data_IF_067762032110
#
_entry.id   IF_067762032110
#
_cell.length_a   1.000
_cell.length_b   1.000
_cell.length_c   1.000
_cell.angle_alpha   90.00
_cell.angle_beta   90.00
_cell.angle_gamma   90.00
#
_symmetry.space_group_name_H-M   'P 1'
#
loop_
_entity.id
_entity.type
_entity.pdbx_description
1 polymer ?
#
# COMPACT_ATOMS: atom_id res chain seq x y z
N UNK A 1 -22.62 57.64 31.98
CA UNK A 1 -20.87 58.72 32.08
C UNK A 1 -20.91 59.09 33.15
N UNK A 2 -19.70 58.99 34.16
CA UNK A 2 -18.31 58.43 34.26
C UNK A 2 -18.25 58.69 35.84
N UNK A 3 -17.87 57.49 36.35
CA UNK A 3 -16.80 58.02 37.73
C UNK A 3 -15.76 56.59 37.88
N UNK A 4 -14.67 56.98 37.58
CA UNK A 4 -13.55 56.18 37.88
C UNK A 4 -13.39 55.73 38.96
N UNK A 5 -12.58 54.45 39.33
CA UNK A 5 -11.38 53.88 40.36
C UNK A 5 -11.58 54.18 41.75
N UNK A 6 -11.83 52.87 42.86
CA UNK A 6 -10.48 52.68 43.30
C UNK A 6 -10.70 51.19 44.49
N UNK A 7 -10.08 50.03 43.90
CA UNK A 7 -9.54 49.57 45.42
C UNK A 7 -9.71 49.61 46.85
N UNK A 8 -9.71 48.89 47.25
CA UNK A 8 -9.02 47.84 48.37
C UNK A 8 -9.42 46.89 49.65
N UNK A 9 -8.95 45.56 49.30
CA UNK A 9 -8.39 44.71 50.60
C UNK A 9 -9.18 44.04 51.96
N UNK A 10 -9.74 42.89 51.75
CA UNK A 10 -8.61 42.03 52.68
C UNK A 10 -9.87 41.71 53.70
N UNK A 11 -10.00 40.24 54.52
CA UNK A 11 -10.05 39.86 55.82
C UNK A 11 -11.78 40.27 56.27
N UNK A 12 -12.23 39.05 56.54
CA UNK A 12 -12.02 37.67 57.43
C UNK A 12 -13.12 36.65 57.52
N UNK A 13 -12.82 35.03 57.10
CA UNK A 13 -13.55 34.00 57.84
C UNK A 13 -14.75 34.04 58.86
N UNK A 14 -15.95 33.35 58.34
CA UNK A 14 -16.66 32.42 59.58
C UNK A 14 -16.70 30.97 58.83
N UNK A 15 -16.45 30.00 59.07
CA UNK A 15 -16.68 28.37 58.60
C UNK A 15 -18.04 27.87 59.17
N UNK A 16 -19.11 27.77 58.57
CA UNK A 16 -20.09 26.48 58.96
C UNK A 16 -20.18 25.80 58.04
N UNK A 17 -19.56 24.50 58.90
CA UNK A 17 -19.44 23.18 58.50
C UNK A 17 -20.97 22.53 58.72
N UNK A 18 -21.58 21.69 57.23
CA UNK A 18 -22.10 20.82 56.93
C UNK A 18 -21.69 19.29 56.89
N UNK A 19 -21.87 18.66 57.48
CA UNK A 19 -21.53 16.89 57.65
C UNK A 19 -22.86 16.71 56.77
N UNK A 20 -22.46 16.45 55.94
CA UNK A 20 -23.26 15.38 54.90
C UNK A 20 -22.73 14.16 54.63
N UNK A 21 -23.33 13.23 55.35
CA UNK A 21 -22.38 11.80 55.53
C UNK A 21 -23.55 10.77 54.40
N UNK A 22 -22.58 10.06 53.85
CA UNK A 22 -23.02 8.30 53.29
C UNK A 22 -22.82 8.51 51.95
N UNK A 23 -21.82 6.99 52.09
CA UNK A 23 -21.86 6.28 50.68
C UNK A 23 -20.39 6.92 49.87
N UNK A 24 -19.15 6.29 49.34
CA UNK A 24 -19.14 4.90 50.40
C UNK A 24 -18.19 4.12 48.71
N UNK A 25 -16.89 3.31 49.50
CA UNK A 25 -15.42 2.91 48.47
C UNK A 25 -15.93 2.49 47.24
N UNK A 26 -14.95 2.77 46.22
CA UNK A 26 -15.18 2.37 44.72
C UNK A 26 -14.09 2.72 44.14
N UNK A 27 -12.93 2.02 44.39
CA UNK A 27 -12.00 2.40 43.77
C UNK A 27 -11.69 1.68 42.25
N UNK A 28 -12.19 2.78 41.54
CA UNK A 28 -12.15 2.37 40.17
C UNK A 28 -10.67 3.16 39.62
N UNK A 29 -10.40 1.98 39.68
CA UNK A 29 -9.04 2.08 38.76
C UNK A 29 -9.41 2.75 37.55
N UNK A 30 -8.32 3.84 37.26
CA UNK A 30 -8.62 4.70 35.86
C UNK A 30 -9.08 3.46 34.87
N UNK A 31 -10.64 3.66 34.12
CA UNK A 31 -10.64 3.03 33.44
C UNK A 31 -9.76 2.87 31.91
N UNK A 32 -9.29 2.57 31.85
CA UNK A 32 -8.23 2.58 31.15
C UNK A 32 -9.28 2.75 29.74
N UNK A 33 -8.58 4.19 29.24
CA UNK A 33 -9.25 5.34 28.33
C UNK A 33 -9.32 4.61 27.37
N UNK A 34 -10.24 4.00 26.00
CA UNK A 34 -10.61 3.39 25.10
C UNK A 34 -10.89 4.05 23.68
N UNK A 35 -10.25 3.74 22.91
CA UNK A 35 -10.50 4.51 21.59
C UNK A 35 -11.39 3.27 20.60
N UNK A 36 -11.40 3.66 19.19
CA UNK A 36 -11.72 2.55 18.57
C UNK A 36 -10.88 2.51 17.23
N UNK A 37 -10.84 1.18 16.80
CA UNK A 37 -10.06 0.59 15.43
C UNK A 37 -10.91 0.78 14.59
N UNK A 38 -11.05 0.68 13.38
CA UNK A 38 -11.71 0.31 12.26
C UNK A 38 -10.66 0.22 11.14
N UNK A 39 -10.50 -1.15 10.93
CA UNK A 39 -9.59 -1.96 9.78
C UNK A 39 -10.41 -1.89 8.09
N UNK A 40 -9.91 -1.04 7.61
CA UNK A 40 -10.50 -1.99 5.68
C UNK A 40 -9.22 -2.46 5.18
N UNK A 41 -9.84 -2.95 3.88
CA UNK A 41 -8.61 -3.47 2.93
C UNK A 41 -8.82 -2.58 1.21
N UNK A 42 -7.63 -2.55 1.14
CA UNK A 42 -7.21 -2.16 -0.55
C UNK A 42 -6.93 -2.92 -1.22
N UNK A 43 -6.05 -2.91 -2.31
CA UNK A 43 -5.09 -3.89 -3.35
C UNK A 43 -4.47 -2.83 -3.96
N UNK A 44 -3.23 -3.05 -4.72
CA UNK A 44 -2.49 -2.16 -5.48
C UNK A 44 -2.90 -2.99 -6.98
N UNK A 45 -2.73 -2.47 -7.70
CA UNK A 45 -2.75 -3.33 -9.62
C UNK A 45 -2.41 -5.06 -9.79
N UNK A 46 -3.04 -5.84 -10.36
CA UNK A 46 -2.50 -6.69 -10.87
C UNK A 46 -1.81 -6.78 -11.68
N UNK A 47 -1.00 -8.13 -11.61
CA UNK A 47 0.03 -8.87 -12.44
C UNK A 47 -0.17 -10.14 -12.89
N UNK A 48 -0.64 -9.86 -14.14
CA UNK A 48 -0.56 -11.13 -15.04
C UNK A 48 -2.50 -12.42 -14.47
N UNK A 49 -3.49 -12.00 -13.37
CA UNK A 49 -4.01 -12.36 -12.96
C UNK A 49 -5.34 -11.46 -12.93
N UNK A 50 -6.66 -12.36 -13.31
CA UNK A 50 -7.80 -12.39 -13.68
C UNK A 50 -8.53 -11.80 -12.41
N UNK A 51 -8.35 -12.52 -11.51
CA UNK A 51 -8.58 -12.49 -9.67
C UNK A 51 -7.88 -12.87 -8.68
N UNK A 52 -7.70 -12.46 -7.56
CA UNK A 52 -7.15 -13.32 -6.60
C UNK A 52 -7.69 -12.66 -5.28
N UNK A 53 -8.34 -13.77 -4.89
CA UNK A 53 -9.32 -14.30 -3.89
C UNK A 53 -8.38 -14.53 -2.70
N UNK A 54 -8.61 -13.64 -1.68
CA UNK A 54 -8.04 -14.02 -0.04
C UNK A 54 -9.56 -14.27 1.20
N UNK A 55 -9.29 -15.14 2.01
CA UNK A 55 -10.51 -14.94 2.90
C UNK A 55 -9.98 -14.52 4.32
N UNK A 56 -10.38 -13.13 4.57
CA UNK A 56 -9.85 -12.61 5.85
C UNK A 56 -10.70 -13.73 7.17
N UNK A 57 -9.79 -13.90 8.11
CA UNK A 57 -10.57 -14.65 9.16
C UNK A 57 -10.56 -13.72 10.32
N UNK A 58 -9.35 -12.91 10.89
CA UNK A 58 -8.95 -12.26 12.16
C UNK A 58 -8.26 -11.07 11.86
N UNK A 59 -8.10 -10.62 11.99
CA UNK A 59 -7.42 -8.96 12.22
C UNK A 59 -7.05 -9.20 13.81
N UNK A 60 -5.34 -8.98 14.12
CA UNK A 60 -4.82 -8.98 15.13
C UNK A 60 -3.90 -7.71 15.46
N UNK A 61 -4.01 -7.01 16.53
CA UNK A 61 -3.22 -5.75 16.71
C UNK A 61 -2.60 -6.18 18.35
N UNK A 62 -1.27 -5.66 18.49
CA UNK A 62 -0.62 -5.58 19.82
C UNK A 62 0.47 -4.64 19.94
N UNK A 63 0.69 -3.92 21.23
CA UNK A 63 1.11 -2.56 21.77
C UNK A 63 2.96 -3.01 21.26
N UNK A 64 3.43 -4.55 21.08
CA UNK A 64 4.69 -5.15 21.19
C UNK A 64 5.03 -5.55 19.80
N UNK A 65 6.12 -4.71 19.23
CA UNK A 65 6.30 -5.05 17.51
C UNK A 65 7.37 -6.67 17.47
N UNK A 66 7.79 -7.41 18.88
CA UNK A 66 8.12 -8.53 18.44
C UNK A 66 7.19 -9.12 18.91
N UNK A 67 5.71 -9.11 19.59
CA UNK A 67 4.65 -10.24 19.89
C UNK A 67 4.75 -11.47 19.28
N UNK A 68 5.03 -12.68 19.64
CA UNK A 68 4.99 -13.85 19.47
C UNK A 68 3.40 -13.63 19.12
N UNK A 69 2.48 -15.27 18.66
CA UNK A 69 1.13 -15.77 18.59
C UNK A 69 0.44 -16.00 19.31
N UNK A 70 0.80 -16.37 20.64
CA UNK A 70 0.12 -16.89 21.87
C UNK A 70 0.80 -16.43 23.28
N UNK A 71 1.30 -14.78 23.02
CA UNK A 71 2.24 -13.93 23.82
C UNK A 71 0.64 -13.09 24.42
N UNK A 72 0.54 -12.62 25.55
CA UNK A 72 -0.34 -11.62 25.96
C UNK A 72 -0.72 -10.12 25.07
N UNK A 73 -1.74 -9.69 25.18
CA UNK A 73 -2.23 -8.17 25.06
C UNK A 73 -2.23 -8.44 23.25
N UNK A 74 -2.81 -9.18 22.78
CA UNK A 74 -3.57 -8.87 21.80
C UNK A 74 -4.81 -9.07 22.01
N UNK A 75 -5.11 -7.48 20.95
CA UNK A 75 -6.50 -7.17 20.71
C UNK A 75 -6.85 -7.54 19.48
N UNK A 76 -8.48 -8.33 19.21
CA UNK A 76 -8.92 -8.93 18.33
C UNK A 76 -10.11 -7.97 17.62
N UNK A 77 -9.58 -7.59 15.97
CA UNK A 77 -11.03 -6.89 15.51
C UNK A 77 -12.07 -7.88 15.34
N UNK A 78 -13.44 -7.70 15.89
CA UNK A 78 -14.66 -8.65 14.96
C UNK A 78 -14.54 -8.36 13.98
N UNK A 79 -14.55 -9.37 13.39
CA UNK A 79 -15.35 -9.59 11.96
C UNK A 79 -17.17 -9.97 11.93
N UNK A 80 -17.65 -9.57 11.38
CA UNK A 80 -18.90 -9.90 10.92
C UNK A 80 -19.53 -11.54 10.97
N UNK A 81 -18.36 -11.77 9.68
CA UNK A 81 -18.39 -13.37 9.02
C UNK A 81 -16.73 -13.52 8.77
N UNK A 82 -16.37 -14.33 7.93
CA UNK A 82 -14.72 -14.79 7.22
C UNK A 82 -15.24 -13.87 6.33
N UNK A 83 -14.67 -13.17 5.22
CA UNK A 83 -14.85 -12.72 4.28
C UNK A 83 -13.88 -12.78 2.76
N UNK A 84 -14.59 -13.61 2.21
CA UNK A 84 -13.84 -13.56 0.96
C UNK A 84 -13.57 -12.27 0.20
N UNK A 85 -12.22 -11.91 -0.22
CA UNK A 85 -12.71 -10.88 -0.79
C UNK A 85 -11.28 -11.01 -2.10
N UNK A 86 -11.92 -10.44 -2.98
CA UNK A 86 -11.21 -10.13 -4.48
C UNK A 86 -10.36 -9.37 -4.39
N UNK A 87 -8.98 -9.55 -3.73
CA UNK A 87 -8.04 -7.81 -3.92
C UNK A 87 -7.90 -7.53 -5.41
N UNK A 88 -8.05 -7.51 -6.30
CA UNK A 88 -8.07 -6.94 -7.98
C UNK A 88 -9.44 -6.19 -7.91
N UNK A 89 -10.60 -6.55 -7.54
CA UNK A 89 -11.55 -5.53 -7.27
C UNK A 89 -11.65 -4.30 -6.26
N UNK A 90 -10.97 -4.13 -5.24
CA UNK A 90 -9.98 -3.10 -4.69
C UNK A 90 -9.54 -2.02 -4.96
N UNK A 91 -9.86 -1.41 -6.40
CA UNK A 91 -9.06 -0.63 -6.96
C UNK A 91 -9.74 0.79 -6.91
N UNK A 92 -9.02 2.01 -7.52
CA UNK A 92 -9.23 3.03 -7.40
C UNK A 92 -9.86 4.00 -5.87
N UNK A 93 -8.92 3.57 -4.84
CA UNK A 93 -9.45 3.98 -3.63
C UNK A 93 -10.81 3.07 -2.85
N UNK A 94 -11.36 2.01 -3.78
CA UNK A 94 -12.33 0.79 -2.94
C UNK A 94 -11.75 -0.01 -1.96
N UNK A 95 -12.18 0.84 -0.67
CA UNK A 95 -11.71 -0.48 0.57
C UNK A 95 -13.54 -1.55 0.68
N UNK A 96 -12.23 -2.31 1.51
CA UNK A 96 -13.18 -3.65 1.53
C UNK A 96 -13.13 -3.28 3.18
N UNK A 97 -14.34 -3.35 3.74
CA UNK A 97 -14.65 -3.22 5.64
C UNK A 97 -14.53 -4.60 6.26
N UNK A 98 -13.37 -4.29 7.02
CA UNK A 98 -13.05 -5.71 8.17
C UNK A 98 -13.33 -6.13 9.31
N UNK A 99 -14.04 -4.31 9.48
CA UNK A 99 -14.77 -4.45 10.77
C UNK A 99 -13.73 -3.59 12.02
N UNK A 100 -14.44 -3.74 13.15
CA UNK A 100 -13.67 -2.48 14.18
C UNK A 100 -13.89 -3.20 15.64
N UNK A 101 -13.00 -3.03 16.53
CA UNK A 101 -12.79 -2.51 17.69
C UNK A 101 -12.55 -2.09 18.55
N UNK A 102 -13.46 -2.09 19.92
CA UNK A 102 -12.61 -1.22 21.32
C UNK A 102 -11.57 -1.44 21.51
N UNK A 103 -10.33 -0.52 21.81
CA UNK A 103 -9.10 -0.37 22.10
C UNK A 103 -8.65 -0.04 22.93
N UNK A 104 -7.66 -0.15 24.31
CA UNK A 104 -6.84 0.59 24.96
C UNK A 104 -6.19 1.66 24.05
N UNK A 105 -6.69 3.18 24.66
CA UNK A 105 -5.50 3.78 24.31
C UNK A 105 -3.77 3.63 24.10
N UNK A 106 -3.17 3.81 23.28
CA UNK A 106 -1.88 3.11 23.38
C UNK A 106 -1.07 3.32 21.94
N UNK A 107 0.35 2.81 21.97
CA UNK A 107 0.54 2.99 20.92
C UNK A 107 0.51 1.32 20.28
N UNK A 108 0.34 0.94 19.25
CA UNK A 108 -0.04 0.02 18.51
C UNK A 108 1.55 0.00 17.40
N UNK A 109 1.95 -1.35 17.75
CA UNK A 109 3.01 -1.61 16.22
C UNK A 109 3.31 -2.53 15.79
N UNK A 110 2.28 -3.75 15.75
CA UNK A 110 1.80 -4.97 15.01
C UNK A 110 1.13 -5.36 14.71
N UNK A 111 0.38 -5.63 13.76
CA UNK A 111 -0.91 -6.05 13.31
C UNK A 111 -0.35 -7.69 12.46
N UNK A 112 -1.49 -8.51 12.75
CA UNK A 112 -1.65 -9.50 12.35
C UNK A 112 -2.65 -10.20 11.34
N UNK A 113 -3.11 -10.39 9.80
CA UNK A 113 -4.03 -10.36 9.24
C UNK A 113 -4.44 -11.85 8.76
N UNK A 114 -4.88 -12.53 9.64
CA UNK A 114 -5.16 -14.17 9.58
C UNK A 114 -6.50 -14.55 8.72
N UNK A 115 -5.63 -15.37 7.29
CA UNK A 115 -6.64 -15.82 6.21
C UNK A 115 -6.88 -17.29 6.99
N UNK A 116 -8.11 -17.69 6.02
CA UNK A 116 -8.56 -18.74 6.24
C UNK A 116 -7.68 -19.67 5.17
N UNK A 117 -7.74 -21.04 6.02
CA UNK A 117 -7.41 -22.52 5.14
C UNK A 117 -8.09 -22.67 4.19
N UNK A 118 -7.62 -22.89 2.83
CA UNK A 118 -7.98 -24.31 2.03
C UNK A 118 -8.63 -25.30 2.62
N UNK A 119 -9.42 -26.01 2.41
CA UNK A 119 -9.79 -27.37 3.22
C UNK A 119 -10.49 -28.48 1.71
N UNK A 120 -9.58 -29.17 1.79
CA UNK A 120 -10.19 -29.89 0.85
C UNK A 120 -10.42 -29.39 -0.70
N UNK A 121 -11.53 -29.37 -1.20
CA UNK A 121 -11.87 -28.64 -2.94
C UNK A 121 -11.98 -27.27 -2.66
N UNK A 122 -12.76 -27.02 -1.21
CA UNK A 122 -12.87 -25.38 -0.49
C UNK A 122 -11.83 -24.46 -0.76
N UNK A 123 -11.76 -23.97 -1.77
CA UNK A 123 -10.39 -22.95 -2.12
C UNK A 123 -10.96 -21.61 -1.50
N UNK A 124 -11.04 -21.07 -0.21
CA UNK A 124 -10.70 -19.88 0.63
C UNK A 124 -9.65 -18.91 0.60
N UNK A 125 -8.40 -19.42 0.02
CA UNK A 125 -7.51 -18.65 -1.25
C UNK A 125 -7.36 -19.13 -2.17
N UNK A 126 -7.25 -18.57 -3.56
CA UNK A 126 -7.41 -18.69 -4.84
C UNK A 126 -6.40 -17.75 -5.47
N UNK A 127 -6.10 -17.80 -6.85
CA UNK A 127 -5.93 -16.88 -7.84
C UNK A 127 -6.37 -17.61 -9.26
N UNK A 128 -6.98 -17.02 -10.12
CA UNK A 128 -6.98 -16.91 -11.53
C UNK A 128 -6.34 -16.18 -12.58
N UNK A 129 -5.29 -17.35 -12.93
CA UNK A 129 -4.05 -16.34 -13.72
C UNK A 129 -4.76 -16.24 -14.95
N UNK A 130 -4.47 -14.95 -15.76
CA UNK A 130 -5.17 -14.45 -16.93
C UNK A 130 -5.03 -15.42 -18.18
N UNK A 131 -6.55 -15.59 -18.80
CA UNK A 131 -6.70 -17.00 -19.62
C UNK A 131 -6.42 -18.39 -19.59
N UNK A 132 -6.24 -18.69 -17.86
CA UNK A 132 -6.32 -19.85 -17.22
C UNK A 132 -7.19 -20.08 -16.16
N UNK A 133 -7.14 -21.47 -15.66
CA UNK A 133 -8.54 -21.60 -14.70
C UNK A 133 -8.28 -20.67 -13.48
N UNK A 134 -9.01 -21.00 -12.25
CA UNK A 134 -8.46 -20.56 -10.52
C UNK A 134 -7.96 -21.63 -10.49
N UNK A 135 -7.01 -21.53 -9.40
CA UNK A 135 -6.06 -22.87 -8.59
C UNK A 135 -5.51 -22.06 -7.43
N UNK A 136 -5.20 -22.92 -6.56
CA UNK A 136 -5.49 -23.14 -5.11
C UNK A 136 -4.11 -22.12 -5.06
N UNK A 137 -4.19 -21.21 -4.09
CA UNK A 137 -3.27 -20.29 -3.02
C UNK A 137 -2.42 -20.94 -2.04
N UNK A 138 -1.09 -21.45 -1.80
CA UNK A 138 -0.98 -21.92 -0.67
C UNK A 138 -0.52 -20.42 0.25
N UNK A 139 -0.96 -20.89 1.67
CA UNK A 139 -1.13 -19.30 2.33
C UNK A 139 -0.64 -20.19 3.67
N UNK A 140 0.87 -20.78 3.85
CA UNK A 140 1.00 -21.78 5.22
C UNK A 140 1.50 -20.50 6.17
N UNK A 141 2.12 -19.29 5.71
CA UNK A 141 2.29 -18.54 7.05
C UNK A 141 0.89 -17.59 7.27
N UNK A 142 -0.02 -17.47 6.48
CA UNK A 142 -0.83 -16.33 6.76
C UNK A 142 -2.10 -17.30 7.36
N UNK A 143 -2.08 -18.50 7.43
CA UNK A 143 -3.07 -19.45 8.15
C UNK A 143 -2.69 -19.74 9.32
N UNK A 144 -1.49 -19.90 10.07
CA UNK A 144 -0.91 -20.35 11.13
C UNK A 144 -0.97 -19.15 12.11
N UNK A 145 -0.05 -18.51 11.73
CA UNK A 145 0.59 -17.05 12.83
C UNK A 145 -0.19 -15.72 12.04
N UNK A 146 -0.79 -15.62 10.77
CA UNK A 146 -1.49 -14.59 10.54
C UNK A 146 -0.10 -13.90 9.80
N UNK A 147 -0.37 -13.16 8.81
CA UNK A 147 0.42 -12.04 8.11
C UNK A 147 0.87 -11.08 8.90
N UNK A 148 2.04 -11.10 9.44
CA UNK A 148 3.05 -10.01 10.16
C UNK A 148 3.42 -8.89 9.44
N UNK A 149 2.47 -7.70 10.13
CA UNK A 149 2.60 -6.10 9.28
C UNK A 149 3.33 -5.34 10.62
N UNK A 150 4.27 -4.61 10.46
CA UNK A 150 5.04 -3.88 11.67
C UNK A 150 4.67 -2.33 11.10
N UNK A 151 3.64 -1.92 11.75
CA UNK A 151 3.18 -0.33 11.57
C UNK A 151 2.79 0.46 12.00
N UNK A 152 3.60 1.33 13.27
CA UNK A 152 3.58 2.03 14.23
C UNK A 152 1.93 2.90 14.30
N UNK A 153 1.18 2.85 14.85
CA UNK A 153 -0.03 3.77 15.28
C UNK A 153 -0.75 3.94 16.45
N UNK A 154 -0.90 5.30 16.37
CA UNK A 154 -1.70 5.92 18.01
C UNK A 154 -3.32 5.28 18.06
N UNK A 155 -3.62 5.15 18.95
CA UNK A 155 -4.92 4.90 19.61
C UNK A 155 -5.35 6.18 20.73
N UNK A 156 -5.74 7.08 20.43
CA UNK A 156 -6.10 8.04 21.67
C UNK A 156 -7.46 8.42 22.29
N UNK A 157 -7.91 8.33 23.64
CA UNK A 157 -8.66 8.38 24.07
C UNK A 157 -10.54 8.68 23.67
N UNK A 158 -11.25 7.82 23.03
CA UNK A 158 -12.11 8.58 22.80
C UNK A 158 -12.74 9.02 20.93
N UNK A 159 -11.23 8.51 20.54
CA UNK A 159 -11.02 8.45 18.93
C UNK A 159 -10.98 7.42 18.30
N UNK A 160 -11.47 7.57 16.50
CA UNK A 160 -11.74 6.66 15.85
C UNK A 160 -10.40 6.97 14.96
N UNK A 161 -9.68 5.47 14.98
CA UNK A 161 -8.51 5.58 13.95
C UNK A 161 -8.97 4.29 12.73
N UNK A 162 -9.22 5.22 11.34
CA UNK A 162 -9.15 4.01 9.95
C UNK A 162 -7.87 3.87 10.06
N UNK A 163 -7.53 2.34 9.84
CA UNK A 163 -6.10 1.87 9.53
C UNK A 163 -6.26 1.27 7.89
N UNK A 164 -6.10 1.39 6.96
CA UNK A 164 -6.13 1.05 5.91
C UNK A 164 -5.00 -0.81 5.53
N UNK A 165 -5.29 -1.52 5.05
CA UNK A 165 -4.26 -2.45 5.10
C UNK A 165 -4.36 -2.47 3.66
N UNK A 166 -3.35 -2.19 2.95
CA UNK A 166 -2.90 -2.43 1.71
C UNK A 166 -2.14 -3.65 1.24
N UNK A 167 -2.60 -4.65 0.48
CA UNK A 167 -2.09 -6.23 0.07
C UNK A 167 -1.81 -5.95 -1.29
N UNK A 168 -0.57 -5.95 -1.56
CA UNK A 168 -0.25 -5.77 -3.06
C UNK A 168 -0.03 -7.21 -3.96
N UNK A 169 -0.71 -7.44 -4.41
CA UNK A 169 -1.29 -8.52 -5.37
C UNK A 169 -0.38 -8.89 -6.08
N UNK A 170 0.24 -8.31 -7.11
CA UNK A 170 0.91 -8.36 -7.66
C UNK A 170 2.35 -8.47 -7.16
N UNK A 171 2.41 -8.15 -6.02
CA UNK A 171 4.07 -8.28 -5.87
C UNK A 171 3.97 -9.39 -4.52
N UNK A 172 2.75 -10.35 -4.02
CA UNK A 172 2.11 -11.20 -2.96
C UNK A 172 2.53 -12.53 -3.58
N UNK A 173 2.18 -12.85 -5.09
CA UNK A 173 1.72 -14.41 -5.73
C UNK A 173 3.44 -14.23 -6.10
N UNK A 174 3.59 -15.71 -5.90
CA UNK A 174 5.23 -16.15 -6.72
C UNK A 174 4.35 -17.75 -7.26
N UNK A 175 4.86 -17.66 -8.59
CA UNK A 175 4.90 -19.51 -8.86
C UNK A 175 5.83 -20.34 -8.82
N UNK A 176 5.40 -21.30 -9.03
CA UNK A 176 6.03 -22.49 -8.41
C UNK A 176 6.75 -23.48 -9.83
N UNK A 177 8.21 -23.95 -9.88
CA UNK A 177 8.35 -24.82 -10.93
C UNK A 177 7.35 -25.80 -11.08
N UNK A 178 6.31 -26.17 -10.49
CA UNK A 178 5.15 -27.26 -11.20
C UNK A 178 4.12 -26.35 -11.78
N UNK A 179 4.16 -25.17 -11.53
CA UNK A 179 2.73 -24.38 -12.05
C UNK A 179 1.90 -23.65 -10.65
N UNK A 180 1.97 -24.50 -9.63
CA UNK A 180 1.41 -24.32 -8.29
C UNK A 180 1.54 -22.59 -8.07
N UNK A 181 0.94 -21.51 -6.95
CA UNK A 181 1.33 -20.65 -6.91
C UNK A 181 1.06 -20.47 -5.30
N UNK A 182 1.87 -19.90 -4.64
CA UNK A 182 2.55 -19.53 -3.26
C UNK A 182 2.09 -17.84 -2.84
N UNK A 183 1.55 -17.77 -1.71
CA UNK A 183 1.80 -16.73 -1.18
C UNK A 183 3.24 -15.93 -0.19
N UNK A 184 3.47 -14.82 -1.12
CA UNK A 184 4.80 -14.10 -0.58
C UNK A 184 4.22 -12.60 0.04
N UNK A 185 3.67 -12.61 1.12
CA UNK A 185 2.67 -11.39 1.20
C UNK A 185 3.50 -10.11 1.61
N UNK A 186 3.22 -8.97 0.91
CA UNK A 186 3.63 -8.03 1.00
C UNK A 186 2.51 -6.73 0.98
N UNK A 187 2.30 -6.88 2.48
CA UNK A 187 1.02 -5.73 2.92
C UNK A 187 1.93 -4.43 4.06
N UNK A 188 1.33 -3.06 3.65
CA UNK A 188 1.48 -2.45 3.94
C UNK A 188 -0.13 -2.20 4.77
N UNK A 189 -0.08 -1.11 6.27
CA UNK A 189 -0.72 -0.29 7.05
C UNK A 189 -0.48 0.84 7.19
N UNK A 190 -1.67 1.83 6.44
CA UNK A 190 -2.04 3.23 6.84
C UNK A 190 -3.10 3.71 7.66
N UNK A 191 -3.12 4.65 8.68
CA UNK A 191 -3.76 5.29 9.23
C UNK A 191 -4.73 6.51 8.33
N UNK A 192 -5.48 6.59 8.10
CA UNK A 192 -6.35 7.97 7.19
C UNK A 192 -5.80 9.18 8.02
N UNK A 193 -6.32 8.89 9.09
CA UNK A 193 -6.39 10.20 10.10
C UNK A 193 -4.95 11.54 9.82
N UNK A 194 -3.41 10.86 8.76
CA UNK A 194 -2.49 10.99 8.76
C UNK A 194 -2.41 11.24 7.35
N UNK A 195 -3.55 10.95 6.05
CA UNK A 195 -3.53 10.70 5.24
C UNK A 195 -4.75 11.66 4.01
N UNK A 196 -4.04 11.59 2.81
CA UNK A 196 -4.83 12.46 1.53
C UNK A 196 -4.57 11.31 0.74
N UNK A 197 -5.16 12.12 -1.11
CA UNK A 197 -4.82 11.22 -1.74
C UNK A 197 -4.41 12.14 -3.04
N UNK A 198 -4.08 11.25 -3.71
CA UNK A 198 -4.09 12.23 -5.65
C UNK A 198 -5.00 11.40 -6.13
N UNK A 199 -4.74 12.10 -7.32
CA UNK A 199 -6.17 11.53 -8.82
C UNK A 199 -5.79 12.34 -9.68
N UNK A 200 -6.20 11.70 -10.68
CA UNK A 200 -5.71 12.05 -12.15
C UNK A 200 -6.67 11.49 -12.95
N UNK A 201 -6.63 11.64 -14.25
CA UNK A 201 -6.95 11.16 -15.76
C UNK A 201 -6.03 10.60 -16.79
N UNK A 202 -5.70 9.81 -16.87
CA UNK A 202 -4.83 9.40 -18.09
C UNK A 202 -6.49 9.43 -19.24
N UNK A 203 -5.32 8.97 -20.35
CA UNK A 203 -6.67 9.54 -21.55
C UNK A 203 -7.27 7.74 -21.46
N UNK A 204 -9.00 8.50 -22.24
CA UNK A 204 -9.65 7.10 -21.79
C UNK A 204 -9.13 5.87 -23.09
N UNK A 205 -8.28 5.82 -23.84
CA UNK A 205 -7.30 4.70 -24.62
C UNK A 205 -6.50 4.05 -23.73
N UNK A 206 -5.81 4.79 -22.91
CA UNK A 206 -4.98 3.89 -21.81
C UNK A 206 -6.03 3.83 -20.78
N UNK A 207 -7.45 3.43 -20.43
CA UNK A 207 -7.74 2.88 -19.50
C UNK A 207 -7.06 1.46 -19.29
N UNK A 208 -7.33 1.01 -17.79
CA UNK A 208 -6.44 0.01 -17.15
C UNK A 208 -4.99 0.03 -17.52
N UNK A 209 -4.79 1.24 -17.35
CA UNK A 209 -2.98 1.70 -17.20
C UNK A 209 -3.20 1.67 -15.52
N UNK A 210 -1.87 0.81 -15.15
CA UNK A 210 -1.44 1.34 -13.52
C UNK A 210 -0.74 2.38 -13.60
N UNK A 211 -1.27 2.88 -12.28
CA UNK A 211 -0.25 4.04 -11.61
C UNK A 211 -0.29 4.11 -10.44
N UNK A 212 1.25 4.02 -10.19
CA UNK A 212 1.58 4.58 -8.49
C UNK A 212 2.05 5.57 -8.49
N UNK A 213 2.37 5.87 -7.01
CA UNK A 213 2.75 6.56 -6.08
C UNK A 213 4.36 6.15 -5.27
N UNK A 214 5.09 6.67 -5.82
CA UNK A 214 6.68 6.25 -5.66
C UNK A 214 7.14 7.14 -5.11
N UNK A 215 7.67 7.04 -4.11
CA UNK A 215 9.16 7.88 -3.45
C UNK A 215 10.63 6.57 -3.47
N UNK A 216 11.39 7.87 -3.96
CA UNK A 216 12.88 6.80 -4.26
C UNK A 216 13.10 5.67 -5.24
N UNK A 217 12.14 5.64 -5.75
CA UNK A 217 11.98 4.54 -6.47
C UNK A 217 11.48 2.92 -5.91
N UNK A 218 10.65 3.18 -5.15
CA UNK A 218 9.55 2.23 -4.57
C UNK A 218 8.42 2.71 -4.55
N UNK A 219 7.67 1.86 -5.32
CA UNK A 219 6.13 1.85 -5.03
C UNK A 219 5.66 2.06 -3.33
N UNK A 220 4.79 3.25 -3.24
CA UNK A 220 4.39 3.26 -1.57
C UNK A 220 2.95 2.68 -2.03
N UNK A 221 1.96 3.03 -2.73
CA UNK A 221 0.73 2.78 -3.20
C UNK A 221 0.91 2.31 -5.20
N UNK A 222 -0.37 2.09 -5.28
CA UNK A 222 -1.02 1.61 -6.85
C UNK A 222 -2.05 1.80 -6.66
N UNK A 223 -2.34 1.82 -8.19
CA UNK A 223 -3.70 1.62 -9.04
C UNK A 223 -4.45 1.41 -10.40
N UNK A 224 -5.37 1.03 -10.31
CA UNK A 224 -5.55 1.07 -11.79
C UNK A 224 -6.45 2.05 -12.82
N UNK A 225 -6.09 3.10 -13.50
CA UNK A 225 -6.75 3.74 -14.31
C UNK A 225 -8.70 3.05 -14.83
N UNK A 226 -9.63 3.55 -14.41
CA UNK A 226 -11.14 2.93 -14.55
C UNK A 226 -11.12 3.20 -16.20
N UNK A 227 -12.18 2.90 -16.37
CA UNK A 227 -12.57 2.60 -18.06
C UNK A 227 -12.84 4.43 -18.34
N UNK A 228 -13.15 5.47 -17.80
CA UNK A 228 -12.78 6.93 -18.18
C UNK A 228 -11.54 7.40 -18.30
N UNK A 229 -10.77 6.69 -17.40
CA UNK A 229 -9.06 7.13 -17.32
C UNK A 229 -8.77 7.58 -16.18
N UNK A 230 -9.99 7.27 -15.02
CA UNK A 230 -9.55 7.64 -13.92
C UNK A 230 -9.03 7.07 -13.06
N UNK A 231 -7.99 7.84 -11.86
CA UNK A 231 -7.09 7.22 -11.19
C UNK A 231 -7.31 7.87 -9.84
N UNK A 232 -6.88 7.01 -8.98
CA UNK A 232 -7.04 7.79 -7.23
C UNK A 232 -6.04 6.86 -6.71
N UNK A 233 -5.17 7.27 -6.05
CA UNK A 233 -4.09 6.94 -5.10
C UNK A 233 -4.58 7.31 -3.60
N UNK A 234 -4.96 6.36 -3.18
CA UNK A 234 -5.68 6.78 -1.59
C UNK A 234 -5.60 5.19 -1.08
N UNK A 235 -5.22 5.37 0.44
CA UNK A 235 -4.37 6.49 1.44
C UNK A 235 -3.32 6.59 1.05
N UNK A 236 -2.40 8.11 1.01
CA UNK A 236 -1.02 8.32 1.41
C UNK A 236 -0.82 9.43 2.20
N UNK A 237 0.29 9.25 2.99
CA UNK A 237 0.62 10.32 4.18
C UNK A 237 0.69 11.00 3.80
N UNK A 238 0.30 12.12 4.67
CA UNK A 238 0.35 13.24 4.32
C UNK A 238 1.92 13.98 4.08
N UNK A 239 2.15 14.68 2.70
CA UNK A 239 3.81 14.89 2.53
C UNK A 239 4.47 16.08 3.87
N UNK A 240 4.54 16.39 4.66
CA UNK A 240 4.92 17.24 5.97
C UNK A 240 5.25 15.90 6.45
N UNK A 241 4.76 15.34 6.37
CA UNK A 241 5.38 13.35 7.54
C UNK A 241 6.76 12.62 6.36
N UNK A 242 5.84 12.39 5.41
CA UNK A 242 6.67 11.54 4.46
C UNK A 242 7.46 12.22 2.91
N UNK A 243 7.16 13.62 2.69
CA UNK A 243 7.61 14.10 1.83
C UNK A 243 6.36 13.61 0.53
N UNK A 244 7.16 14.98 -0.73
CA UNK A 244 5.95 14.26 -1.79
C UNK A 244 6.75 12.69 -2.46
N UNK A 245 5.36 12.89 -3.31
CA UNK A 245 4.86 11.45 -4.20
C UNK A 245 5.33 11.67 -5.67
N UNK A 246 6.09 11.18 -6.02
CA UNK A 246 5.99 11.02 -7.65
C UNK A 246 5.23 9.56 -8.03
N UNK A 247 4.02 10.27 -9.37
CA UNK A 247 3.01 9.65 -9.91
C UNK A 247 4.04 8.83 -11.07
N UNK A 248 3.84 7.22 -11.20
CA UNK A 248 4.40 6.65 -12.45
C UNK A 248 2.61 5.98 -12.86
N UNK A 249 2.91 6.24 -14.23
CA UNK A 249 1.77 5.98 -15.20
C UNK A 249 2.63 5.11 -15.95
N UNK A 250 1.97 3.13 -15.91
CA UNK A 250 2.41 2.62 -16.91
C UNK A 250 1.21 1.80 -17.44
N UNK A 251 1.92 0.99 -18.63
CA UNK A 251 0.81 0.58 -19.43
C UNK A 251 1.59 -0.12 -20.71
N UNK A 252 1.24 -1.28 -21.13
CA UNK A 252 1.66 -2.09 -22.47
C UNK A 252 1.54 -0.86 -23.77
N UNK A 253 2.65 -0.91 -24.66
CA UNK A 253 2.47 -0.39 -25.83
C UNK A 253 2.30 1.12 -25.81
N UNK A 254 2.68 1.83 -24.42
CA UNK A 254 2.90 3.35 -24.45
C UNK A 254 4.16 3.48 -23.90
N UNK A 255 4.89 4.68 -23.58
CA UNK A 255 5.72 5.26 -22.87
C UNK A 255 5.14 4.86 -21.64
N UNK A 256 6.30 5.27 -20.31
CA UNK A 256 5.98 5.76 -19.01
C UNK A 256 6.15 7.11 -18.74
N UNK A 257 4.84 7.64 -18.11
CA UNK A 257 4.58 9.10 -17.85
C UNK A 257 4.89 9.30 -16.06
N UNK A 258 5.93 10.17 -15.98
CA UNK A 258 6.08 10.81 -14.89
C UNK A 258 5.58 12.14 -13.94
N UNK A 259 5.04 11.70 -13.04
CA UNK A 259 4.42 13.37 -12.70
C UNK A 259 5.18 13.87 -11.02
N UNK A 260 6.01 14.66 -11.34
CA UNK A 260 7.30 14.44 -9.87
C UNK A 260 7.02 15.67 -8.72
N UNK A 261 7.03 14.89 -7.55
CA UNK A 261 6.76 16.26 -6.43
C UNK A 261 5.31 16.45 -6.11
N UNK A 262 4.79 15.51 -6.31
CA UNK A 262 3.13 15.43 -5.96
C UNK A 262 2.86 16.00 -4.72
N UNK A 263 2.56 17.04 -4.12
CA UNK A 263 1.92 17.28 -3.02
C UNK A 263 0.70 16.49 -2.33
N UNK A 264 0.74 15.75 -0.79
CA UNK A 264 -0.36 15.30 -0.53
C UNK A 264 -0.59 15.86 0.71
N UNK A 265 -1.84 16.29 1.20
CA UNK A 265 -2.29 17.05 2.16
C UNK A 265 -3.39 16.59 2.95
N UNK A 266 -3.48 16.23 4.05
CA UNK A 266 -4.74 15.63 5.10
C UNK A 266 -6.21 15.85 4.45
N UNK A 267 -6.80 15.01 4.12
CA UNK A 267 -8.21 14.84 3.99
C UNK A 267 -8.47 15.56 2.68
N UNK A 268 -7.91 15.84 1.92
CA UNK A 268 -7.60 16.28 0.33
C UNK A 268 -6.80 15.65 -0.63
N UNK A 269 -7.86 16.23 -1.50
CA UNK A 269 -7.33 15.19 -2.98
C UNK A 269 -6.62 16.47 -3.70
N UNK A 270 -5.18 15.90 -4.37
CA UNK A 270 -4.68 16.79 -5.32
C UNK A 270 -4.54 15.96 -6.53
N UNK A 271 -5.21 17.25 -7.35
CA UNK A 271 -5.51 16.47 -8.78
C UNK A 271 -4.22 16.55 -9.73
N UNK A 272 -3.81 15.68 -10.51
CA UNK A 272 -2.57 16.10 -11.34
C UNK A 272 -3.00 16.64 -12.90
N UNK A 273 -4.28 15.97 -13.19
CA UNK A 273 -4.67 16.31 -14.69
C UNK A 273 -6.30 16.00 -14.32
N UNK A 274 -7.30 16.27 -15.06
CA UNK A 274 -8.76 16.30 -15.43
C UNK A 274 -9.12 15.90 -16.57
N UNK A 275 -10.05 15.05 -16.52
CA UNK A 275 -11.44 14.86 -17.51
C UNK A 275 -11.26 16.04 -19.22
N UNK A 276 -10.93 16.71 -18.91
CA UNK A 276 -11.00 17.63 -19.84
C UNK A 276 -10.13 17.55 -20.73
N UNK A 277 -8.90 17.33 -19.93
CA UNK A 277 -7.52 17.77 -20.19
C UNK A 277 -6.48 15.96 -19.63
N UNK A 278 -6.71 15.47 -19.99
CA UNK A 278 -6.22 13.81 -19.43
C UNK A 278 -4.89 14.08 -19.78
N UNK A 279 -3.62 12.59 -19.01
CA UNK A 279 -2.83 12.74 -19.54
C UNK A 279 -2.28 11.65 -20.60
N UNK A 280 -2.24 11.81 -21.62
CA UNK A 280 -1.56 11.50 -22.87
C UNK A 280 -0.29 10.41 -23.00
N UNK A 281 -0.41 9.21 -23.41
CA UNK A 281 1.05 8.69 -23.18
C UNK A 281 1.57 8.19 -24.55
N UNK A 282 2.64 8.59 -24.72
CA UNK A 282 2.68 8.71 -26.26
C UNK A 282 3.19 6.44 -26.20
N UNK A 283 2.56 6.00 -27.96
CA UNK A 283 3.57 5.39 -27.88
C UNK A 283 4.68 4.50 -28.01
N UNK A 284 4.52 3.32 -27.67
CA UNK A 284 6.05 2.67 -27.51
C UNK A 284 5.52 1.15 -27.97
N UNK A 285 7.09 0.81 -28.41
CA UNK A 285 6.93 -0.74 -28.76
C UNK A 285 7.16 -1.10 -27.04
N UNK A 286 7.05 -2.71 -27.11
CA UNK A 286 7.54 -3.17 -25.94
C UNK A 286 9.02 -4.01 -25.98
N UNK A 287 9.81 -4.61 -25.11
CA UNK A 287 10.71 -4.84 -24.80
C UNK A 287 10.56 -6.03 -23.91
N UNK A 288 11.45 -7.38 -24.00
CA UNK A 288 11.24 -8.35 -23.10
C UNK A 288 12.74 -7.96 -22.07
N UNK A 289 13.15 -7.95 -20.89
CA UNK A 289 13.91 -8.29 -20.18
C UNK A 289 13.98 -9.56 -19.40
N UNK A 290 14.85 -10.51 -20.06
CA UNK A 290 14.57 -11.76 -18.84
C UNK A 290 16.22 -12.26 -18.36
N UNK A 291 15.68 -13.66 -17.35
CA UNK A 291 16.88 -14.21 -16.72
C UNK A 291 16.34 -14.94 -15.90
N UNK A 292 17.64 -15.33 -14.74
CA UNK A 292 17.23 -16.41 -13.66
C UNK A 292 18.44 -15.64 -12.50
N UNK A 293 17.30 -15.70 -11.33
CA UNK A 293 18.03 -15.28 -10.12
C UNK A 293 18.66 -17.02 -9.23
N UNK A 294 19.39 -17.40 -8.69
CA UNK A 294 19.09 -18.59 -7.82
C UNK A 294 18.09 -18.52 -7.23
N UNK A 295 17.51 -20.12 -7.66
CA UNK A 295 16.27 -20.65 -6.68
C UNK A 295 16.41 -20.59 -5.71
N UNK A 296 14.71 -20.81 -5.07
CA UNK A 296 14.68 -20.42 -3.71
C UNK A 296 15.18 -19.14 -3.03
N UNK A 297 15.55 -18.21 -3.88
CA UNK A 297 16.53 -17.31 -3.16
C UNK A 297 14.68 -16.02 -3.08
N UNK A 298 13.57 -16.56 -3.12
CA UNK A 298 12.63 -15.84 -3.16
C UNK A 298 12.34 -14.35 -3.45
N UNK A 299 13.17 -14.23 -4.52
CA UNK A 299 13.63 -12.43 -5.22
C UNK A 299 12.49 -12.17 -5.88
N UNK A 300 12.23 -10.72 -5.52
CA UNK A 300 11.64 -9.79 -6.70
C UNK A 300 12.63 -9.12 -7.47
N UNK A 301 12.35 -9.16 -8.72
CA UNK A 301 12.70 -8.39 -9.90
C UNK A 301 12.02 -7.29 -10.53
N UNK A 302 12.79 -6.04 -10.32
CA UNK A 302 12.19 -4.52 -10.94
C UNK A 302 13.18 -3.90 -11.84
N UNK A 303 12.50 -3.34 -12.86
CA UNK A 303 13.02 -2.74 -13.99
C UNK A 303 12.60 -0.99 -13.42
N UNK A 304 14.00 -0.74 -13.27
CA UNK A 304 13.81 0.79 -12.54
C UNK A 304 14.41 1.61 -14.32
N UNK A 305 13.19 2.83 -14.40
CA UNK A 305 14.04 3.53 -15.52
C UNK A 305 14.33 4.88 -14.83
N UNK A 306 15.56 5.34 -14.83
CA UNK A 306 16.14 6.48 -14.49
C UNK A 306 16.48 7.57 -15.06
N UNK A 307 15.39 9.02 -14.44
CA UNK A 307 15.37 10.20 -15.16
C UNK A 307 15.89 11.05 -14.06
N UNK A 308 17.06 12.13 -14.66
CA UNK A 308 17.72 13.20 -13.54
C UNK A 308 17.92 12.87 -12.35
N UNK A 309 18.77 10.84 -12.35
CA UNK A 309 19.21 10.98 -11.18
C UNK A 309 17.98 10.23 -10.20
N UNK A 310 16.78 9.98 -10.33
CA UNK A 310 15.92 9.51 -9.78
C UNK A 310 15.28 8.33 -10.28
N UNK A 311 15.44 7.57 -10.03
CA UNK A 311 15.22 6.02 -10.25
C UNK A 311 13.16 5.57 -10.36
N UNK A 312 12.95 5.20 -11.34
CA UNK A 312 11.26 4.84 -11.18
C UNK A 312 11.03 2.94 -11.24
N UNK A 313 10.16 2.80 -10.42
CA UNK A 313 9.83 1.20 -10.89
C UNK A 313 8.59 1.28 -11.89
N UNK A 314 8.75 0.80 -13.11
CA UNK A 314 8.09 0.72 -14.62
C UNK A 314 7.24 -0.53 -13.79
N UNK A 315 8.20 -2.13 -14.01
CA UNK A 315 7.41 -3.10 -13.81
C UNK A 315 8.34 -3.68 -12.95
N UNK A 316 7.82 -4.65 -12.15
CA UNK A 316 8.37 -5.39 -11.25
C UNK A 316 7.53 -7.44 -11.58
N UNK A 317 8.01 -8.06 -10.89
CA UNK A 317 8.18 -9.71 -11.38
C UNK A 317 8.75 -10.51 -10.25
N UNK A 318 7.90 -11.40 -9.46
CA UNK A 318 8.38 -12.56 -8.58
C UNK A 318 9.37 -13.34 -9.47
N UNK A 319 10.21 -13.70 -9.45
CA UNK A 319 10.82 -14.86 -10.07
C UNK A 319 10.15 -16.13 -9.37
N UNK A 320 10.53 -17.12 -10.26
CA UNK A 320 9.75 -18.20 -10.11
C UNK A 320 10.46 -18.97 -9.05
N UNK A 321 9.20 -19.51 -7.98
CA UNK A 321 10.15 -19.66 -6.65
C UNK A 321 11.48 -21.18 -6.98
N UNK A 322 11.14 -22.16 -7.86
CA UNK A 322 12.06 -23.17 -7.66
C UNK A 322 13.08 -23.45 -9.04
N UNK A 323 12.71 -22.26 -9.62
CA UNK A 323 13.44 -22.30 -11.65
C UNK A 323 14.24 -20.98 -11.52
N UNK A 324 13.84 -20.07 -10.54
CA UNK A 324 14.21 -18.47 -10.57
C UNK A 324 14.06 -17.98 -11.70
N UNK A 325 13.45 -18.31 -12.90
CA UNK A 325 13.41 -17.57 -13.91
C UNK A 325 12.46 -16.30 -14.08
N UNK A 326 12.82 -15.30 -13.80
CA UNK A 326 11.74 -14.06 -14.30
C UNK A 326 11.91 -13.64 -15.65
N UNK A 327 10.43 -12.65 -16.03
CA UNK A 327 11.05 -11.96 -17.01
C UNK A 327 9.83 -10.61 -16.68
N UNK A 328 10.58 -9.64 -17.41
CA UNK A 328 9.42 -7.87 -17.33
C UNK A 328 9.30 -7.47 -18.63
N UNK A 329 8.28 -6.88 -19.12
CA UNK A 329 8.08 -6.27 -20.08
C UNK A 329 7.96 -4.57 -20.18
N UNK A 330 8.96 -3.87 -20.73
CA UNK A 330 9.23 -2.63 -20.39
C UNK A 330 9.13 -2.08 -22.05
N UNK A 331 8.76 -0.54 -21.70
CA UNK A 331 8.83 0.57 -23.11
C UNK A 331 10.17 0.37 -23.31
N UNK A 332 10.19 0.51 -24.76
CA UNK A 332 11.63 1.27 -25.71
C UNK A 332 11.52 2.79 -25.75
N UNK A 333 10.32 3.67 -25.66
CA UNK A 333 10.74 4.40 -25.82
C UNK A 333 10.70 5.46 -24.92
N UNK A 334 10.88 7.16 -25.40
CA UNK A 334 11.39 7.74 -23.85
C UNK A 334 10.37 7.99 -22.70
N UNK A 335 10.53 7.71 -21.90
CA UNK A 335 9.66 8.30 -20.60
C UNK A 335 9.28 9.94 -20.90
N UNK A 336 8.17 10.33 -20.16
CA UNK A 336 7.90 11.55 -20.58
C UNK A 336 7.16 12.24 -19.19
N UNK A 337 8.09 12.97 -18.79
CA UNK A 337 8.49 13.66 -17.52
C UNK A 337 8.41 15.31 -17.27
N UNK A 338 7.22 15.13 -16.04
CA UNK A 338 7.21 16.61 -15.46
C UNK A 338 7.00 16.92 -14.06
N UNK A 339 6.77 18.32 -13.52
CA UNK A 339 6.80 18.67 -12.26
C UNK A 339 5.68 19.33 -11.87
N UNK A 340 4.57 18.76 -10.81
CA UNK A 340 3.93 19.41 -10.30
C UNK A 340 4.01 21.02 -10.13
N UNK A 341 3.30 21.89 -10.55
CA UNK A 341 2.98 23.38 -10.17
C UNK A 341 1.80 23.83 -9.63
N UNK A 342 0.71 23.13 -9.78
CA UNK A 342 -0.79 23.41 -9.37
C UNK A 342 -1.19 23.80 -10.89
N UNK A 343 -0.40 23.64 -12.24
CA UNK A 343 -1.42 23.60 -13.12
C UNK A 343 -1.72 22.16 -13.80
N UNK A 344 -2.82 22.05 -14.21
CA UNK A 344 -3.73 21.40 -14.86
C UNK A 344 -4.18 21.23 -16.21
N UNK A 345 -3.58 19.92 -17.10
CA UNK A 345 -2.67 18.71 -16.34
C UNK A 345 -1.15 19.64 -16.23
N UNK A 346 -0.68 18.58 -15.32
CA UNK A 346 1.03 18.76 -15.10
C UNK A 346 1.52 19.00 -16.84
N UNK A 347 2.06 19.68 -17.13
CA UNK A 347 3.04 19.55 -18.27
C UNK A 347 4.17 18.15 -18.50
N UNK A 348 3.84 17.68 -19.38
CA UNK A 348 5.31 16.72 -18.98
C UNK A 348 5.75 16.84 -20.77
N UNK A 349 7.47 15.84 -20.89
CA UNK A 349 7.88 16.63 -22.07
C UNK A 349 9.02 14.95 -21.77
N UNK A 350 8.97 14.66 -22.86
CA UNK A 350 9.92 13.55 -23.47
C UNK A 350 11.47 13.45 -22.68
N UNK A 351 12.09 12.37 -21.96
CA UNK A 351 13.54 12.17 -21.91
C UNK A 351 14.34 11.50 -22.73
N UNK A 352 14.79 11.97 -24.06
CA UNK A 352 15.29 10.77 -24.71
C UNK A 352 16.23 9.85 -24.43
N UNK A 353 17.41 10.56 -23.28
CA UNK A 353 18.32 9.80 -23.01
C UNK A 353 17.83 8.67 -21.79
N UNK A 354 16.65 8.85 -21.58
CA UNK A 354 15.93 7.18 -20.83
C UNK A 354 15.33 6.19 -21.84
N UNK A 355 15.35 6.56 -23.23
CA UNK A 355 14.91 5.64 -24.05
C UNK A 355 15.13 4.42 -24.06
N UNK A 356 14.43 3.10 -23.66
CA UNK A 356 15.01 1.74 -23.43
C UNK A 356 16.04 1.45 -22.68
N UNK A 357 16.44 2.56 -21.45
CA UNK A 357 17.52 2.28 -20.57
C UNK A 357 17.01 1.97 -19.22
N UNK A 358 17.15 0.98 -18.48
CA UNK A 358 17.00 0.76 -17.51
C UNK A 358 18.23 -0.29 -16.37
N UNK A 359 17.57 -0.13 -14.86
CA UNK A 359 18.42 -0.75 -14.22
C UNK A 359 17.59 -2.30 -13.81
N UNK A 360 17.86 -3.17 -13.69
CA UNK A 360 17.30 -4.64 -13.36
C UNK A 360 17.75 -4.94 -12.23
N UNK A 361 16.50 -4.36 -10.73
CA UNK A 361 17.12 -4.63 -9.65
C UNK A 361 16.41 -6.07 -9.09
N UNK A 362 17.05 -6.97 -8.23
CA UNK A 362 16.45 -8.22 -7.68
C UNK A 362 17.14 -7.96 -6.16
N UNK A 363 15.87 -7.92 -5.34
CA UNK A 363 15.97 -8.15 -4.15
C UNK A 363 15.35 -9.54 -3.48
N UNK A 364 16.07 -10.31 -3.00
CA UNK A 364 15.96 -11.41 -2.82
C UNK A 364 15.50 -11.31 -0.92
N UNK A 365 15.00 -12.29 -0.19
CA UNK A 365 14.04 -12.81 0.75
C UNK A 365 15.37 -12.32 2.02
N UNK A 366 16.53 -12.50 1.77
CA UNK A 366 17.84 -12.63 2.68
C UNK A 366 17.95 -10.84 2.72
N UNK A 367 17.31 -10.07 1.89
CA UNK A 367 17.77 -9.15 1.83
C UNK A 367 18.83 -8.40 1.19
N UNK A 368 19.20 -9.27 0.50
CA UNK A 368 20.38 -8.98 -0.19
C UNK A 368 19.84 -8.19 -1.50
N UNK A 369 20.58 -7.21 -2.19
CA UNK A 369 20.15 -6.46 -3.39
C UNK A 369 21.41 -6.65 -4.35
N UNK A 370 20.32 -7.05 -5.43
CA UNK A 370 21.74 -6.83 -6.64
C UNK A 370 21.12 -6.01 -7.51
N UNK A 371 21.86 -5.14 -8.81
CA UNK A 371 21.10 -4.91 -10.01
C UNK A 371 22.57 -5.03 -10.98
N UNK A 372 21.60 -4.70 -12.26
CA UNK A 372 22.76 -4.60 -13.81
C UNK A 372 21.80 -3.53 -14.38
N UNK A 373 22.56 -2.57 -15.12
CA UNK A 373 21.94 -2.00 -16.21
C UNK A 373 21.92 -2.33 -17.19
N UNK A 374 20.60 -2.11 -18.44
CA UNK A 374 20.37 -3.22 -19.47
C UNK A 374 19.46 -1.97 -20.60
N UNK A 375 20.42 -2.07 -21.54
CA UNK A 375 19.68 -1.31 -22.49
C UNK A 375 18.90 -2.44 -23.82
N UNK A 376 17.54 -1.76 -23.35
CA UNK A 376 16.00 -2.53 -23.57
C UNK A 376 15.41 -2.27 -25.22
N UNK A 377 16.24 -1.51 -25.66
CA UNK A 377 16.28 -0.96 -27.01
C UNK A 377 15.58 -2.25 -28.15
N UNK A 378 16.26 -3.54 -27.65
CA UNK A 378 15.96 -4.78 -28.06
C UNK A 378 16.31 -5.60 -26.62
N UNK A 379 15.69 -6.83 -27.05
CA UNK A 379 14.77 -7.93 -25.75
C UNK A 379 16.39 -7.89 -25.42
N UNK A 380 16.53 -8.32 -24.07
CA UNK A 380 17.48 -8.44 -23.21
C UNK A 380 17.28 -10.41 -22.60
N UNK A 381 18.30 -10.71 -22.55
CA UNK A 381 18.26 -12.48 -21.69
C UNK A 381 19.55 -12.08 -20.95
N UNK A 382 19.43 -13.52 -20.27
CA UNK A 382 20.41 -13.88 -19.43
C UNK A 382 20.92 -12.78 -18.31
N UNK A 383 19.87 -11.89 -18.20
CA UNK A 383 20.66 -10.51 -17.07
C UNK A 383 20.10 -12.06 -15.75
N UNK A 384 21.22 -12.23 -15.30
CA UNK A 384 21.17 -13.16 -13.65
C UNK A 384 21.99 -12.99 -12.91
N UNK A 385 21.05 -13.00 -11.28
CA UNK A 385 21.20 -12.46 -10.10
C UNK A 385 21.89 -13.80 -9.34
N UNK A 386 22.39 -14.16 -8.92
CA UNK A 386 23.25 -14.77 -7.90
C UNK A 386 23.57 -14.37 -6.14
N UNK A 387 22.53 -14.90 -5.45
CA UNK A 387 22.12 -14.71 -4.22
C UNK A 387 23.10 -15.66 -3.26
#
# INVERSE_FOLDING_TARGET
MNNLLKTLACASVISLALAGCGGGDGGGSPSGQTGTLHVAMTDAPSCGFDHVFVTVSQVRVNMNSNAGDNDTGWSTVALPAQQKIDLLSLTNGTLADLGQTALPAGQYQQIRLVLAQNQGNTLANSVVPTGGAEQPLATPSATQSGIKIISPFTVQPNTLVDLVLDFNACKSIVQRGNGSYALKPVVTATPTIVSGAISGYVSPTEAGATVYAEQGGKVVRGTVADGSGKFVLSPLVQSTTQGNYDVVIVQNNVASGVVRSVPVVVNTTTAVSTSNVPIALPASAMSTVSGTVTPSANAQVRALQTVDANAYEITSANANLDTGIYALSVPTAAPIVGTYTGSLPVALAAVPAAAGQYTIEADAASGATQSTNVNATTSQTNVNFSF
#
